data_IF_090094275336
#
_entry.id   IF_090094275336
#
_cell.length_a   1.000
_cell.length_b   1.000
_cell.length_c   1.000
_cell.angle_alpha   90.00
_cell.angle_beta   90.00
_cell.angle_gamma   90.00
#
_symmetry.space_group_name_H-M   'P 1'
#
loop_
_entity.id
_entity.type
_entity.pdbx_description
1 polymer ?
#
# COMPACT_ATOMS: atom_id res chain seq x y z
N UNK A 1 -12.00 -3.84 0.73
CA UNK A 1 -11.42 -5.10 1.09
C UNK A 1 -10.66 -4.51 2.33
N UNK A 2 -9.92 -4.53 3.29
CA UNK A 2 -8.80 -3.50 4.04
C UNK A 2 -7.51 -4.05 3.87
N UNK A 3 -7.08 -5.17 4.45
CA UNK A 3 -5.34 -5.36 3.77
C UNK A 3 -5.70 -5.59 2.54
N UNK A 4 -4.18 -5.54 2.20
CA UNK A 4 -4.14 -4.88 0.25
C UNK A 4 -3.24 -6.03 0.05
N UNK A 5 -3.69 -6.61 -1.28
CA UNK A 5 -2.19 -7.97 -1.92
C UNK A 5 -1.36 -6.82 -3.10
N UNK A 6 -0.40 -7.17 -2.38
CA UNK A 6 0.59 -6.92 -3.29
C UNK A 6 1.13 -8.34 -4.23
N UNK A 7 1.00 -8.35 -5.50
CA UNK A 7 0.93 -9.50 -5.95
C UNK A 7 2.45 -9.36 -6.98
N UNK A 8 3.46 -10.28 -7.38
CA UNK A 8 5.04 -9.92 -8.14
C UNK A 8 4.36 -10.33 -9.26
N UNK A 9 4.34 -9.73 -10.11
CA UNK A 9 4.33 -10.52 -11.78
C UNK A 9 6.00 -10.31 -12.31
N UNK A 10 5.94 -11.54 -12.89
CA UNK A 10 7.22 -11.89 -13.36
C UNK A 10 6.93 -12.20 -15.22
N UNK A 11 7.94 -12.59 -15.99
CA UNK A 11 8.40 -13.19 -17.64
C UNK A 11 7.67 -14.74 -17.47
N UNK A 12 6.37 -15.16 -18.32
CA UNK A 12 6.61 -14.29 -19.66
C UNK A 12 5.57 -12.95 -19.13
N UNK A 13 5.09 -11.62 -19.51
CA UNK A 13 4.59 -10.60 -19.28
C UNK A 13 3.15 -11.07 -19.72
N UNK A 14 2.03 -11.01 -18.30
CA UNK A 14 0.80 -11.49 -18.44
C UNK A 14 -0.19 -10.72 -19.70
N UNK A 15 -0.64 -11.10 -19.67
CA UNK A 15 -1.86 -10.24 -20.72
C UNK A 15 -2.66 -9.43 -19.80
N UNK A 16 -2.99 -8.07 -20.83
CA UNK A 16 -3.88 -7.44 -20.18
C UNK A 16 -5.10 -7.93 -19.10
N UNK A 17 -5.94 -9.05 -19.93
CA UNK A 17 -7.15 -9.44 -19.32
C UNK A 17 -6.40 -10.91 -17.76
N UNK A 18 -5.47 -11.20 -17.97
CA UNK A 18 -4.65 -11.69 -16.65
C UNK A 18 -4.58 -10.90 -15.92
N UNK A 19 -4.20 -9.44 -15.99
CA UNK A 19 -3.78 -8.53 -14.45
C UNK A 19 -5.18 -8.00 -14.31
N UNK A 20 -6.54 -7.77 -15.61
CA UNK A 20 -8.02 -7.76 -14.82
C UNK A 20 -8.38 -8.43 -13.57
N UNK A 21 -8.15 -10.20 -13.81
CA UNK A 21 -8.68 -11.08 -13.49
C UNK A 21 -7.76 -11.12 -11.83
N UNK A 22 -6.56 -11.10 -12.00
CA UNK A 22 -6.03 -10.54 -10.39
C UNK A 22 -6.34 -9.85 -10.14
N UNK A 23 -7.09 -8.46 -10.77
CA UNK A 23 -7.49 -7.81 -10.24
C UNK A 23 -8.79 -7.36 -9.43
N UNK A 24 -9.74 -7.91 -10.03
CA UNK A 24 -11.07 -8.78 -9.85
C UNK A 24 -10.64 -9.62 -8.51
N UNK A 25 -9.51 -10.40 -8.95
CA UNK A 25 -9.51 -11.63 -7.60
C UNK A 25 -8.86 -10.69 -6.17
N UNK A 26 -8.81 -9.59 -6.09
CA UNK A 26 -8.05 -8.70 -5.05
C UNK A 26 -6.80 -8.02 -5.08
N UNK A 27 -6.07 -8.53 -6.00
CA UNK A 27 -4.37 -7.86 -6.20
C UNK A 27 -4.82 -6.13 -6.14
N UNK A 28 -4.21 -5.53 -5.35
CA UNK A 28 -4.06 -3.80 -5.67
C UNK A 28 -2.97 -3.62 -5.60
N UNK A 29 -2.16 -3.62 -5.89
CA UNK A 29 -1.12 -3.30 -6.14
C UNK A 29 0.08 -4.50 -6.65
N UNK A 30 0.60 -3.79 -7.90
CA UNK A 30 1.63 -5.25 -8.91
C UNK A 30 2.89 -4.90 -8.69
N UNK A 31 4.12 -5.77 -8.38
CA UNK A 31 5.21 -5.89 -8.07
C UNK A 31 5.90 -6.12 -8.84
N UNK A 32 6.90 -5.34 -9.55
CA UNK A 32 8.03 -5.68 -10.50
C UNK A 32 9.28 -5.76 -10.03
N UNK A 33 10.32 -6.60 -10.78
CA UNK A 33 11.68 -6.36 -10.66
C UNK A 33 12.33 -5.63 -11.93
N UNK A 34 12.84 -4.27 -11.48
CA UNK A 34 13.13 -3.74 -12.58
C UNK A 34 14.17 -4.13 -13.45
N UNK A 35 15.07 -5.19 -12.92
CA UNK A 35 16.01 -5.77 -13.57
C UNK A 35 15.35 -7.36 -14.37
N UNK A 36 14.15 -7.46 -14.41
CA UNK A 36 13.57 -8.74 -15.35
C UNK A 36 13.32 -8.05 -16.93
N UNK A 37 14.02 -9.09 -18.02
CA UNK A 37 13.63 -9.09 -19.13
C UNK A 37 14.16 -7.93 -19.65
N UNK A 38 13.82 -7.68 -21.06
CA UNK A 38 14.33 -6.57 -21.80
C UNK A 38 13.26 -5.22 -21.44
N UNK A 39 13.69 -4.01 -21.90
CA UNK A 39 12.71 -2.96 -21.66
C UNK A 39 11.67 -2.33 -22.21
N UNK A 40 11.46 -3.46 -23.19
CA UNK A 40 10.04 -3.86 -24.27
C UNK A 40 9.27 -4.73 -23.42
N UNK A 41 9.58 -5.87 -22.28
CA UNK A 41 9.02 -6.62 -21.61
C UNK A 41 8.56 -5.39 -20.53
N UNK A 42 9.24 -4.87 -19.62
CA UNK A 42 8.55 -3.70 -18.56
C UNK A 42 7.67 -2.74 -19.11
N UNK A 43 8.05 -2.29 -20.54
CA UNK A 43 6.91 -1.10 -21.26
C UNK A 43 5.70 -2.40 -21.35
N UNK A 44 5.76 -3.02 -21.32
CA UNK A 44 4.18 -3.98 -22.08
C UNK A 44 3.96 -4.71 -20.68
N UNK A 45 4.54 -4.48 -19.37
CA UNK A 45 3.60 -5.32 -18.41
C UNK A 45 2.97 -3.66 -17.70
N UNK A 46 4.07 -2.45 -17.68
CA UNK A 46 3.09 -1.26 -17.47
C UNK A 46 2.26 -0.91 -18.27
N UNK A 47 2.08 -1.01 -19.38
CA UNK A 47 0.41 -0.60 -20.36
C UNK A 47 -0.34 -1.81 -19.90
N UNK A 48 0.41 -3.41 -20.17
CA UNK A 48 -0.86 -3.83 -19.24
C UNK A 48 -1.60 -3.91 -18.20
N UNK A 49 -0.63 -3.52 -17.40
CA UNK A 49 -1.67 -2.67 -15.69
C UNK A 49 -2.25 -1.25 -15.83
N UNK A 50 -1.92 -0.53 -16.42
CA UNK A 50 -2.59 0.73 -16.49
C UNK A 50 -3.71 0.33 -17.59
N UNK A 51 -3.87 -0.60 -18.53
CA UNK A 51 -5.10 -0.97 -18.87
C UNK A 51 -6.22 -1.77 -18.02
N UNK A 52 -5.59 -2.86 -17.33
CA UNK A 52 -6.34 -3.35 -16.67
C UNK A 52 -6.88 -2.63 -15.15
N UNK A 53 -6.29 -1.46 -15.11
CA UNK A 53 -7.01 -0.60 -14.55
C UNK A 53 -7.94 0.58 -14.79
N UNK A 54 -7.53 1.34 -15.88
CA UNK A 54 -8.45 1.61 -16.55
C UNK A 54 -9.74 0.71 -16.97
N UNK A 55 -9.72 -0.01 -17.20
CA UNK A 55 -10.97 -1.51 -17.58
C UNK A 55 -11.39 -1.63 -16.47
N UNK A 56 -10.76 -1.91 -15.62
CA UNK A 56 -11.96 -2.21 -13.92
C UNK A 56 -12.13 -1.35 -13.26
N UNK A 57 -11.48 0.49 -13.80
CA UNK A 57 -12.28 1.68 -12.98
C UNK A 57 -11.92 1.69 -11.98
N UNK A 58 -10.31 0.71 -11.49
CA UNK A 58 -9.97 0.93 -10.27
C UNK A 58 -8.75 1.27 -10.07
N UNK A 59 -8.24 2.35 -9.29
CA UNK A 59 -6.72 2.35 -9.16
C UNK A 59 -6.23 1.35 -8.83
N UNK A 60 -4.28 0.83 -9.55
CA UNK A 60 -4.06 0.15 -9.34
C UNK A 60 -2.48 0.48 -8.97
N UNK A 61 -1.79 0.36 -7.64
CA UNK A 61 -0.66 0.80 -7.80
C UNK A 61 0.81 -0.19 -8.55
N UNK A 62 1.56 0.08 -9.20
CA UNK A 62 2.99 -0.29 -9.31
C UNK A 62 4.24 -0.18 -8.29
N UNK A 63 4.51 -0.95 -7.72
CA UNK A 63 5.70 -1.67 -6.83
C UNK A 63 7.02 -1.96 -7.78
N UNK A 64 8.08 -0.76 -7.78
CA UNK A 64 9.50 -1.65 -8.36
C UNK A 64 10.17 -2.27 -6.88
N UNK A 65 10.45 -3.37 -7.28
CA UNK A 65 10.95 -4.21 -6.25
C UNK A 65 12.56 -4.60 -6.81
N UNK A 66 13.11 -4.04 -5.94
CA UNK A 66 14.61 -4.15 -5.88
C UNK A 66 14.88 -5.64 -5.26
N UNK A 67 16.22 -5.94 -5.84
CA UNK A 67 16.66 -7.21 -5.15
C UNK A 67 17.77 -6.99 -3.91
N UNK A 68 17.71 -7.85 -2.92
CA UNK A 68 18.52 -7.91 -1.57
C UNK A 68 19.80 -8.19 -2.07
N UNK A 69 20.86 -7.36 -2.14
CA UNK A 69 22.60 -7.48 -2.70
C UNK A 69 23.53 -6.37 -2.28
N UNK A 70 24.66 -7.14 -1.87
CA UNK A 70 25.76 -6.03 -2.01
C UNK A 70 26.52 -6.20 -3.30
N UNK A 71 26.36 -6.86 -3.92
CA UNK A 71 27.18 -7.51 -5.34
C UNK A 71 26.22 -6.32 -6.56
N UNK A 72 27.25 -5.40 -6.70
CA UNK A 72 26.86 -4.54 -8.20
C UNK A 72 26.37 -5.43 -9.46
N UNK A 73 27.18 -6.65 -9.47
CA UNK A 73 27.01 -7.04 -10.47
C UNK A 73 25.63 -8.07 -10.47
N UNK A 74 24.96 -8.14 -9.32
CA UNK A 74 24.08 -8.53 -9.24
C UNK A 74 22.79 -7.94 -9.33
N UNK A 75 22.70 -6.47 -9.10
CA UNK A 75 22.02 -5.47 -9.08
C UNK A 75 21.76 -5.13 -10.26
N UNK A 76 22.85 -5.34 -11.06
CA UNK A 76 22.64 -4.95 -12.68
C UNK A 76 22.77 -6.33 -13.27
N UNK A 77 22.32 -7.55 -13.00
CA UNK A 77 22.42 -8.74 -13.77
C UNK A 77 21.97 -9.11 -15.03
N UNK A 78 21.10 -8.40 -15.75
CA UNK A 78 19.60 -8.69 -16.54
C UNK A 78 19.73 -7.35 -17.47
N UNK A 79 20.75 -6.20 -17.22
CA UNK A 79 20.90 -5.18 -18.29
C UNK A 79 21.66 -5.12 -19.22
N UNK A 80 21.28 -5.11 -20.30
CA UNK A 80 22.56 -5.41 -21.39
C UNK A 80 23.10 -4.05 -22.00
N UNK A 81 23.77 -3.73 -22.01
CA UNK A 81 24.57 -2.56 -22.56
C UNK A 81 24.11 -1.61 -23.52
N UNK A 82 23.18 -1.97 -24.12
CA UNK A 82 22.12 -1.95 -25.40
C UNK A 82 20.97 -1.10 -24.47
N UNK A 83 20.29 -1.49 -23.50
CA UNK A 83 19.23 -1.34 -23.12
C UNK A 83 19.34 0.01 -22.01
N UNK A 84 20.38 0.45 -21.39
CA UNK A 84 20.83 1.57 -20.90
C UNK A 84 20.59 0.98 -19.13
N UNK A 85 20.78 1.82 -18.00
CA UNK A 85 21.46 1.36 -16.89
C UNK A 85 19.73 1.18 -15.74
N UNK A 86 20.44 0.70 -15.13
CA UNK A 86 19.27 0.21 -14.01
C UNK A 86 18.46 1.18 -13.60
N UNK A 87 19.12 2.36 -13.38
CA UNK A 87 18.42 4.05 -13.12
C UNK A 87 17.56 4.38 -14.37
N UNK A 88 18.31 4.52 -15.61
CA UNK A 88 17.46 4.63 -16.60
C UNK A 88 16.18 4.06 -16.63
N UNK A 89 16.04 2.68 -16.40
CA UNK A 89 14.98 1.85 -16.28
C UNK A 89 13.72 2.27 -15.52
N UNK A 90 14.63 2.57 -14.16
CA UNK A 90 13.70 2.90 -13.19
C UNK A 90 12.77 4.47 -13.07
N UNK A 91 14.12 5.45 -13.62
CA UNK A 91 13.26 6.63 -14.30
C UNK A 91 12.17 6.67 -15.01
N UNK A 92 12.17 6.27 -16.36
CA UNK A 92 11.34 5.26 -16.80
C UNK A 92 10.14 4.61 -16.34
N UNK A 93 9.92 3.99 -15.44
CA UNK A 93 9.10 3.43 -14.81
C UNK A 93 8.40 4.62 -13.62
N UNK A 94 9.25 5.40 -12.81
CA UNK A 94 8.67 6.31 -12.77
C UNK A 94 7.50 7.46 -13.09
N UNK A 95 8.49 7.43 -14.84
CA UNK A 95 7.82 8.26 -15.49
C UNK A 95 6.08 7.50 -15.94
N UNK A 96 6.17 6.77 -16.23
CA UNK A 96 4.99 5.92 -16.80
C UNK A 96 4.13 5.40 -15.67
N UNK A 97 4.20 6.05 -14.25
CA UNK A 97 3.40 6.21 -13.51
C UNK A 97 3.45 5.17 -11.92
N UNK A 98 4.86 4.38 -12.05
CA UNK A 98 5.05 3.58 -11.08
C UNK A 98 5.36 4.21 -9.80
N UNK A 99 3.79 4.02 -8.66
CA UNK A 99 3.76 4.83 -7.43
C UNK A 99 4.79 4.57 -6.14
N UNK A 100 5.76 3.67 -6.26
CA UNK A 100 6.42 3.06 -5.25
C UNK A 100 7.24 2.18 -5.87
N UNK A 101 8.29 2.23 -4.92
CA UNK A 101 9.64 1.79 -4.97
C UNK A 101 10.00 1.32 -3.33
N UNK A 102 11.04 0.11 -3.73
CA UNK A 102 10.97 -0.88 -2.44
C UNK A 102 12.63 -0.73 -2.27
N UNK A 103 13.52 -0.25 -1.70
CA UNK A 103 14.95 -0.11 -1.70
C UNK A 103 15.47 -0.90 -0.79
N UNK A 104 16.49 -1.70 -0.59
CA UNK A 104 17.54 -2.56 0.17
C UNK A 104 18.19 -1.59 1.31
N UNK A 105 17.51 -1.56 2.73
CA UNK A 105 18.32 -0.29 3.40
C UNK A 105 19.90 -0.85 3.80
N UNK A 106 20.41 -0.75 2.79
CA UNK A 106 21.88 -0.97 2.91
C UNK A 106 22.67 0.25 2.32
N UNK A 107 24.14 0.05 2.86
CA UNK A 107 25.12 0.54 2.65
C UNK A 107 25.60 0.72 0.99
N UNK A 108 25.18 0.92 -0.04
CA UNK A 108 25.42 1.01 -1.19
C UNK A 108 25.28 2.05 -2.58
N UNK A 109 26.66 2.36 -2.80
CA UNK A 109 26.48 3.79 -4.18
C UNK A 109 25.26 3.67 -5.42
N UNK A 110 25.11 2.00 -5.23
CA UNK A 110 23.73 1.78 -6.71
C UNK A 110 22.40 2.47 -5.43
N UNK A 111 22.08 1.85 -4.81
CA UNK A 111 20.89 1.93 -4.14
C UNK A 111 20.51 3.62 -3.18
N UNK A 112 22.05 4.05 -2.93
CA UNK A 112 21.89 5.56 -2.82
C UNK A 112 21.32 6.14 -4.02
N UNK A 113 22.38 5.57 -5.31
CA UNK A 113 21.64 6.91 -6.72
C UNK A 113 20.53 6.33 -7.20
N UNK A 114 19.82 5.12 -6.57
CA UNK A 114 18.06 4.78 -6.86
C UNK A 114 17.57 5.72 -6.03
N UNK A 115 17.77 6.13 -4.65
CA UNK A 115 17.24 6.87 -3.91
C UNK A 115 16.79 8.35 -3.72
N UNK A 116 18.33 8.61 -4.15
CA UNK A 116 18.46 10.11 -5.05
C UNK A 116 17.46 10.46 -5.85
N UNK A 117 17.71 9.53 -7.15
CA UNK A 117 16.61 9.56 -8.47
C UNK A 117 15.17 9.80 -7.98
N UNK A 118 14.82 8.72 -7.03
CA UNK A 118 13.19 8.53 -6.18
C UNK A 118 12.55 9.61 -5.68
N UNK A 119 13.55 10.30 -5.09
CA UNK A 119 13.39 11.35 -4.25
C UNK A 119 12.90 12.81 -4.95
N UNK A 120 13.40 12.61 -6.85
CA UNK A 120 13.08 13.57 -7.66
C UNK A 120 11.46 13.41 -7.78
N UNK A 121 10.59 12.92 -7.75
CA UNK A 121 9.03 11.95 -7.74
C UNK A 121 8.85 12.46 -6.58
N UNK A 122 8.16 13.51 -5.48
CA UNK A 122 7.67 13.69 -4.79
C UNK A 122 6.70 12.98 -4.09
N UNK A 123 5.49 12.84 -5.36
CA UNK A 123 4.57 11.50 -4.69
C UNK A 123 4.79 10.08 -5.26
N UNK A 124 6.09 9.58 -5.16
CA UNK A 124 6.49 8.51 -4.89
C UNK A 124 6.84 8.23 -3.71
N UNK A 125 6.20 6.63 -3.09
CA UNK A 125 6.30 6.26 -1.89
C UNK A 125 8.01 5.40 -1.82
N UNK A 126 8.43 5.51 -0.74
CA UNK A 126 9.83 4.49 -1.13
C UNK A 126 10.12 4.07 0.26
N UNK A 127 9.89 2.87 0.05
CA UNK A 127 9.72 1.65 0.96
C UNK A 127 11.56 1.58 1.09
N UNK A 128 11.63 1.55 2.67
CA UNK A 128 12.76 0.66 3.73
C UNK A 128 12.52 -0.59 3.26
N UNK A 129 13.49 -1.58 2.55
CA UNK A 129 13.27 -2.62 2.36
C UNK A 129 14.36 -3.53 3.47
N UNK A 130 13.61 -4.18 5.03
CA UNK A 130 13.95 -4.89 6.31
C UNK A 130 14.41 -5.91 5.66
N UNK A 131 15.41 -6.64 5.89
CA UNK A 131 16.37 -7.91 5.49
C UNK A 131 17.60 -8.00 5.81
N UNK A 132 17.87 -7.40 7.22
CA UNK A 132 18.91 -8.02 8.14
C UNK A 132 18.71 -7.70 9.29
N UNK A 133 19.30 -8.12 10.49
CA UNK A 133 19.61 -7.90 12.10
C UNK A 133 20.15 -5.74 12.24
N UNK A 134 20.95 -5.83 11.24
CA UNK A 134 21.39 -4.45 11.65
C UNK A 134 19.97 -3.66 11.25
N UNK A 135 19.44 -3.68 10.14
CA UNK A 135 17.77 -3.06 9.73
C UNK A 135 16.93 -2.80 10.93
N UNK A 136 16.69 -3.88 11.67
CA UNK A 136 15.60 -4.14 13.05
C UNK A 136 16.08 -3.18 13.63
N UNK A 137 17.16 -3.02 13.96
CA UNK A 137 17.90 -2.33 15.76
C UNK A 137 17.68 -0.89 14.78
N UNK A 138 18.29 -0.36 13.67
CA UNK A 138 18.06 0.88 13.07
C UNK A 138 16.18 1.01 12.68
N UNK A 139 15.48 0.58 12.96
CA UNK A 139 14.39 1.12 12.51
C UNK A 139 13.62 2.08 12.49
N UNK A 140 13.58 2.83 13.72
CA UNK A 140 13.47 4.01 13.76
C UNK A 140 13.80 5.07 13.22
N UNK A 141 15.16 4.69 12.89
CA UNK A 141 15.87 5.99 12.04
C UNK A 141 15.56 5.68 10.80
N UNK A 142 15.11 4.49 9.69
CA UNK A 142 14.81 4.01 9.01
C UNK A 142 13.18 4.56 8.85
N UNK A 143 12.37 4.47 9.75
CA UNK A 143 11.52 5.34 9.93
C UNK A 143 11.15 6.75 9.55
N UNK A 144 12.53 7.29 9.59
CA UNK A 144 12.90 9.39 9.62
C UNK A 144 12.69 9.14 8.21
N UNK A 145 13.46 8.35 7.59
CA UNK A 145 13.92 8.93 6.27
C UNK A 145 12.97 8.04 5.06
N UNK A 146 12.44 6.98 5.14
CA UNK A 146 11.76 6.26 4.47
C UNK A 146 10.12 6.26 4.15
N UNK A 147 9.45 5.98 3.38
CA UNK A 147 7.83 6.53 3.08
C UNK A 147 6.84 5.24 3.85
N UNK A 148 7.48 4.48 4.09
CA UNK A 148 7.01 3.09 4.60
C UNK A 148 8.18 1.88 5.21
N UNK A 149 7.86 0.79 5.13
CA UNK A 149 8.44 -0.78 5.07
C UNK A 149 7.92 -1.64 4.15
N UNK A 150 9.04 -2.47 3.94
CA UNK A 150 8.76 -3.94 3.32
C UNK A 150 9.50 -4.84 4.04
N UNK A 151 8.94 -5.52 4.38
CA UNK A 151 9.65 -6.47 5.46
C UNK A 151 9.56 -8.12 4.88
N UNK A 152 11.50 -8.07 4.54
CA UNK A 152 11.66 -9.34 3.35
C UNK A 152 12.07 -10.77 4.46
N UNK A 153 10.70 -11.37 5.02
CA UNK A 153 10.55 -12.35 5.87
C UNK A 153 11.74 -13.22 5.26
N UNK A 154 12.20 -13.57 4.13
CA UNK A 154 13.25 -14.69 3.74
C UNK A 154 14.45 -14.64 3.62
N UNK A 155 14.80 -12.92 3.92
CA UNK A 155 16.20 -12.27 4.15
C UNK A 155 16.84 -12.56 5.31
N UNK A 156 15.24 -11.70 6.51
CA UNK A 156 15.16 -12.31 7.94
C UNK A 156 15.43 -13.68 8.62
N UNK A 157 14.88 -14.37 7.91
CA UNK A 157 15.22 -15.63 8.59
C UNK A 157 16.37 -16.50 8.23
N UNK A 158 17.37 -15.61 7.61
CA UNK A 158 18.81 -15.80 7.42
C UNK A 158 19.66 -15.34 8.34
N UNK A 159 19.61 -13.94 8.48
CA UNK A 159 19.85 -13.16 9.88
C UNK A 159 19.68 -13.10 11.40
N UNK A 160 18.36 -13.62 11.46
CA UNK A 160 17.84 -14.03 12.92
C UNK A 160 17.83 -15.29 13.25
N UNK A 161 17.50 -15.82 13.87
CA UNK A 161 16.72 -17.44 14.94
C UNK A 161 15.41 -17.19 14.01
N UNK A 162 15.21 -18.30 13.16
CA UNK A 162 13.85 -18.18 12.84
C UNK A 162 12.38 -18.46 13.02
N UNK A 163 12.50 -18.98 14.90
CA UNK A 163 11.33 -18.48 15.84
C UNK A 163 11.41 -16.59 16.26
N UNK A 164 12.49 -16.36 16.25
CA UNK A 164 12.42 -14.61 16.50
C UNK A 164 11.50 -14.00 15.60
N UNK A 165 11.93 -14.87 14.07
CA UNK A 165 10.99 -13.81 12.63
C UNK A 165 9.35 -13.29 13.39
N UNK A 166 8.73 -13.98 13.78
CA UNK A 166 7.40 -13.94 13.98
C UNK A 166 7.16 -12.23 15.22
N UNK A 167 8.04 -12.59 16.26
CA UNK A 167 8.10 -11.20 17.22
C UNK A 167 8.85 -9.79 16.86
N UNK A 168 9.77 -10.25 15.73
CA UNK A 168 10.29 -8.75 14.71
C UNK A 168 9.47 -8.74 13.55
N UNK A 169 8.31 -9.52 12.97
CA UNK A 169 7.68 -9.02 12.34
C UNK A 169 6.60 -7.75 12.83
N UNK A 170 5.70 -8.34 14.23
CA UNK A 170 5.25 -7.77 14.63
C UNK A 170 5.43 -6.21 14.98
N UNK A 171 6.89 -6.17 16.05
CA UNK A 171 7.66 -5.24 16.27
C UNK A 171 7.76 -4.15 14.59
N UNK A 172 8.00 -4.86 14.15
CA UNK A 172 8.08 -3.77 13.28
C UNK A 172 6.43 -3.07 12.44
N UNK A 173 5.89 -3.98 12.63
CA UNK A 173 4.41 -3.39 12.14
C UNK A 173 4.37 -2.44 12.84
N UNK A 174 3.99 -2.84 13.95
CA UNK A 174 3.86 -1.60 15.26
C UNK A 174 4.47 -0.54 15.26
N UNK A 175 5.83 -0.12 15.03
CA UNK A 175 6.28 1.14 14.45
C UNK A 175 6.35 1.95 13.40
N UNK A 176 5.82 0.73 12.27
CA UNK A 176 5.30 1.29 11.09
C UNK A 176 3.90 2.10 11.51
N UNK A 177 2.87 1.37 12.33
CA UNK A 177 1.54 1.62 12.43
C UNK A 177 1.68 3.01 13.46
N UNK A 178 2.44 3.02 14.48
CA UNK A 178 3.27 4.46 14.88
C UNK A 178 3.11 5.55 14.65
N UNK A 179 3.71 5.39 13.72
CA UNK A 179 4.42 6.37 12.67
C UNK A 179 3.66 6.74 11.79
N UNK A 180 2.08 5.72 11.09
CA UNK A 180 1.70 6.18 10.11
C UNK A 180 2.17 6.27 8.65
N UNK A 181 3.33 4.64 8.74
CA UNK A 181 3.34 4.70 7.76
C UNK A 181 3.30 3.40 7.22
N UNK A 182 3.04 2.70 5.72
CA UNK A 182 2.44 1.92 5.21
C UNK A 182 3.83 0.71 5.63
N UNK A 183 2.81 -0.43 5.41
CA UNK A 183 3.82 -1.67 5.99
C UNK A 183 3.54 -3.34 5.14
N UNK A 184 4.02 -3.66 4.37
CA UNK A 184 4.01 -4.60 3.63
C UNK A 184 4.98 -5.63 4.25
N UNK A 185 4.09 -6.88 4.73
CA UNK A 185 4.59 -8.02 4.87
C UNK A 185 4.85 -9.29 3.86
N UNK A 186 5.97 -9.13 3.46
CA UNK A 186 6.63 -10.35 2.46
C UNK A 186 7.44 -11.11 2.79
N UNK A 187 7.66 -12.29 1.63
CA UNK A 187 8.18 -13.82 2.36
C UNK A 187 7.26 -14.86 2.35
N UNK A 188 7.08 -15.77 1.71
CA UNK A 188 6.62 -17.71 1.43
C UNK A 188 4.93 -17.54 2.05
N UNK A 189 4.72 -16.30 1.60
CA UNK A 189 2.93 -16.25 1.28
C UNK A 189 2.16 -17.21 0.64
N UNK A 190 1.64 -18.01 1.25
CA UNK A 190 1.23 -19.23 0.23
C UNK A 190 2.04 -19.77 -0.30
N UNK A 191 2.86 -20.26 -0.41
CA UNK A 191 3.76 -21.14 -0.64
C UNK A 191 3.74 -22.36 -1.04
N UNK A 192 2.72 -23.25 -0.34
CA UNK A 192 2.31 -24.48 -1.11
C UNK A 192 1.11 -24.32 -2.08
N UNK A 193 0.46 -23.34 -2.31
CA UNK A 193 -0.10 -23.28 -3.49
C UNK A 193 0.82 -23.69 -4.80
N UNK A 194 2.45 -23.58 -4.77
CA UNK A 194 3.05 -23.90 -5.66
C UNK A 194 2.90 -25.40 -6.31
N UNK A 195 2.72 -26.05 -4.97
CA UNK A 195 2.46 -27.87 -5.65
C UNK A 195 1.31 -28.02 -5.18
N UNK A 196 0.41 -27.47 -4.46
CA UNK A 196 -1.33 -27.91 -4.06
C UNK A 196 -2.13 -26.63 -4.54
N UNK A 197 -3.42 -27.04 -4.89
CA UNK A 197 -4.63 -26.06 -5.19
C UNK A 197 -5.44 -25.90 -3.81
N UNK A 198 -4.89 -26.40 -2.47
CA UNK A 198 -5.34 -25.96 -2.17
C UNK A 198 -4.26 -25.44 -0.59
N UNK A 199 -4.14 -24.50 0.25
CA UNK A 199 -3.16 -23.72 0.85
C UNK A 199 -3.12 -24.84 2.36
N UNK A 200 -1.91 -24.98 2.67
CA UNK A 200 -1.73 -25.75 4.04
C UNK A 200 -2.46 -24.77 5.18
N UNK A 201 -2.49 -25.55 6.52
CA UNK A 201 -3.10 -25.00 7.57
C UNK A 201 -1.61 -23.57 8.12
N UNK A 202 -0.37 -24.14 7.78
CA UNK A 202 0.47 -22.50 7.80
C UNK A 202 0.99 -22.14 7.57
N UNK A 203 0.69 -21.92 5.89
CA UNK A 203 0.21 -20.65 5.19
C UNK A 203 -1.05 -20.17 5.74
N UNK A 204 -2.03 -20.70 5.49
CA UNK A 204 -3.36 -19.70 6.45
C UNK A 204 -2.93 -19.22 7.64
N UNK A 205 -2.30 -19.50 8.36
CA UNK A 205 -1.97 -18.98 10.04
C UNK A 205 -0.77 -17.84 9.77
N UNK A 206 0.03 -17.83 9.00
CA UNK A 206 0.95 -17.02 8.77
C UNK A 206 0.45 -15.58 7.72
N UNK A 207 -0.72 -15.88 6.97
CA UNK A 207 -1.61 -14.63 6.36
C UNK A 207 -2.23 -14.02 7.56
N UNK A 208 -3.19 -14.98 8.53
CA UNK A 208 -4.06 -14.59 9.39
C UNK A 208 -2.91 -14.06 10.45
N UNK A 209 -2.06 -13.99 10.65
CA UNK A 209 -0.85 -13.43 12.03
C UNK A 209 -0.35 -11.68 11.47
N UNK A 210 0.16 -12.34 10.09
CA UNK A 210 0.33 -10.58 9.33
C UNK A 210 -0.52 -9.49 9.82
N UNK A 211 -1.50 -10.37 9.08
CA UNK A 211 -2.91 -9.04 8.78
C UNK A 211 -3.80 -9.21 10.47
N UNK A 212 -3.77 -9.73 11.48
CA UNK A 212 -3.71 -9.22 12.78
C UNK A 212 -2.93 -8.58 13.33
N UNK A 213 -1.87 -8.77 13.09
CA UNK A 213 -0.39 -7.89 13.66
C UNK A 213 -0.38 -6.37 13.25
N UNK A 214 -1.65 -6.21 11.82
CA UNK A 214 -1.42 -4.92 11.58
C UNK A 214 -1.38 -4.57 10.36
N UNK A 215 -0.55 -5.33 9.65
CA UNK A 215 0.03 -4.97 8.11
C UNK A 215 -0.87 -4.19 7.18
N UNK A 216 -0.51 -3.33 6.63
CA UNK A 216 -0.89 -2.99 5.46
C UNK A 216 -1.55 -3.73 4.06
N UNK A 217 -0.05 -4.11 3.62
CA UNK A 217 -0.33 -5.56 2.70
C UNK A 217 0.05 -6.56 2.81
N UNK A 218 0.16 -7.68 2.33
CA UNK A 218 0.26 -8.61 2.17
C UNK A 218 1.12 -9.49 0.97
N UNK A 219 2.35 -9.57 1.04
CA UNK A 219 3.08 -9.94 -0.82
C UNK A 219 2.62 -11.53 -0.84
N UNK A 220 2.01 -11.66 -2.10
CA UNK A 220 2.26 -12.73 -3.03
C UNK A 220 3.38 -13.30 -3.91
N UNK A 221 4.23 -14.14 -3.42
CA UNK A 221 5.20 -14.54 -4.06
C UNK A 221 5.48 -14.32 -5.57
N UNK A 222 6.33 -14.52 -6.28
CA UNK A 222 6.70 -14.88 -7.43
C UNK A 222 6.09 -16.44 -7.61
N UNK A 223 6.36 -17.17 -6.93
CA UNK A 223 6.22 -18.84 -6.56
C UNK A 223 4.92 -18.68 -7.01
N UNK A 224 3.72 -18.12 -6.07
CA UNK A 224 2.68 -18.56 -6.00
C UNK A 224 1.98 -17.45 -7.61
N UNK A 225 2.45 -16.65 -7.88
CA UNK A 225 2.34 -15.82 -8.95
C UNK A 225 2.25 -16.72 -10.02
N UNK A 226 3.40 -17.72 -10.58
CA UNK A 226 3.25 -18.04 -11.19
C UNK A 226 2.55 -20.13 -11.58
N UNK A 227 2.24 -20.13 -10.08
CA UNK A 227 1.51 -21.47 -9.92
C UNK A 227 0.24 -21.48 -11.51
N UNK A 228 -0.18 -22.96 -11.58
CA UNK A 228 -0.98 -23.43 -12.40
C UNK A 228 -2.71 -22.51 -12.10
N UNK A 229 -2.84 -21.88 -11.20
CA UNK A 229 -4.01 -20.74 -10.83
C UNK A 229 -3.65 -19.42 -10.08
N UNK A 230 -2.41 -18.13 -10.66
CA UNK A 230 -2.62 -16.95 -9.97
C UNK A 230 -4.10 -16.26 -9.35
N UNK A 231 -4.82 -16.44 -9.99
CA UNK A 231 -5.86 -15.60 -9.77
C UNK A 231 -6.66 -16.20 -8.55
N UNK A 232 -6.63 -17.58 -8.46
CA UNK A 232 -6.76 -18.20 -7.22
C UNK A 232 -6.40 -18.03 -6.36
N UNK A 233 -5.40 -18.30 -6.58
CA UNK A 233 -4.15 -17.72 -5.01
C UNK A 233 -4.50 -16.12 -4.86
N UNK A 234 -4.62 -15.26 -5.19
CA UNK A 234 -4.95 -13.91 -4.93
C UNK A 234 -5.92 -13.81 -4.23
N UNK A 235 -7.19 -14.85 -4.69
CA UNK A 235 -8.58 -15.13 -4.24
C UNK A 235 -8.63 -15.50 -3.18
N UNK A 236 -7.88 -16.71 -2.95
CA UNK A 236 -7.42 -17.57 -1.57
C UNK A 236 -6.66 -16.54 -0.57
N UNK A 237 -6.02 -15.46 -1.01
CA UNK A 237 -5.08 -15.01 -0.20
C UNK A 237 -6.31 -13.56 0.28
N UNK A 238 -7.20 -12.90 -0.61
CA UNK A 238 -8.60 -12.03 -0.40
C UNK A 238 -9.15 -12.79 0.28
N UNK A 239 -9.34 -14.06 0.65
CA UNK A 239 -10.55 -14.68 1.15
C UNK A 239 -9.77 -14.76 3.03
N UNK A 240 -8.78 -14.95 3.06
CA UNK A 240 -7.80 -15.20 4.18
C UNK A 240 -7.56 -13.91 5.01
N UNK A 241 -7.30 -12.28 4.23
CA UNK A 241 -7.66 -11.59 4.36
C UNK A 241 -8.86 -10.77 5.18
N UNK A 242 -9.56 -11.03 4.59
CA UNK A 242 -11.34 -10.67 5.38
C UNK A 242 -11.62 -11.46 6.19
N UNK A 243 -11.57 -12.29 6.78
CA UNK A 243 -11.38 -13.39 7.46
C UNK A 243 -10.90 -12.85 8.91
N UNK A 244 -9.70 -12.78 8.70
CA UNK A 244 -8.66 -12.45 9.39
C UNK A 244 -8.96 -10.71 10.11
N UNK A 245 -9.30 -10.26 8.86
CA UNK A 245 -9.66 -9.03 9.56
C UNK A 245 -10.93 -8.67 10.57
N UNK A 246 -11.54 -9.58 10.68
CA UNK A 246 -13.05 -9.88 11.77
C UNK A 246 -12.39 -10.13 13.28
N UNK A 247 -11.03 -10.74 13.15
CA UNK A 247 -10.37 -10.74 14.98
C UNK A 247 -9.75 -9.84 15.14
N UNK A 248 -9.48 -8.55 14.07
CA UNK A 248 -8.84 -7.43 14.79
C UNK A 248 -9.69 -6.79 16.09
N UNK A 249 -8.91 -6.18 16.71
CA UNK A 249 -10.05 -5.74 17.98
C UNK A 249 -10.60 -4.49 17.41
N UNK A 250 -12.16 -4.12 17.51
CA UNK A 250 -12.69 -3.27 17.52
C UNK A 250 -12.44 -1.55 17.73
N UNK A 251 -11.51 -1.59 18.78
CA UNK A 251 -10.42 -0.42 19.07
C UNK A 251 -9.07 -0.52 18.66
N UNK A 252 -8.98 0.52 17.90
CA UNK A 252 -7.31 0.50 18.09
C UNK A 252 -6.75 1.08 19.44
N UNK A 253 -5.48 -0.09 19.59
CA UNK A 253 -4.70 0.34 20.60
C UNK A 253 -4.42 1.56 21.25
N UNK A 254 -3.71 2.10 19.78
CA UNK A 254 -3.19 3.16 19.34
C UNK A 254 -4.27 4.61 19.72
N UNK A 255 -5.61 4.51 19.90
CA UNK A 255 -6.31 5.53 20.27
C UNK A 255 -6.56 5.97 21.56
N UNK A 256 -6.10 5.36 22.18
CA UNK A 256 -5.59 5.41 24.20
C UNK A 256 -4.43 5.63 23.89
N UNK A 257 -3.75 5.61 23.06
CA UNK A 257 -2.15 6.40 23.70
C UNK A 257 -2.13 8.00 23.53
N UNK A 258 -1.58 9.10 23.74
CA UNK A 258 -1.34 10.04 23.39
C UNK A 258 -0.25 10.11 22.21
N UNK A 259 -0.61 11.01 21.64
CA UNK A 259 -0.08 11.81 20.38
C UNK A 259 1.19 11.51 20.32
N UNK A 260 2.20 11.27 19.74
CA UNK A 260 3.77 11.27 20.03
C UNK A 260 4.27 12.92 19.83
N UNK A 261 3.70 13.89 19.26
CA UNK A 261 3.70 15.02 19.29
C UNK A 261 2.59 15.81 19.03
N UNK A 262 2.59 17.10 19.15
CA UNK A 262 1.77 18.16 19.54
C UNK A 262 1.06 18.24 18.27
N UNK A 263 0.70 17.00 17.29
CA UNK A 263 0.50 17.37 15.50
C UNK A 263 -0.78 17.42 15.43
N UNK A 264 -0.77 18.67 14.85
CA UNK A 264 -2.69 19.01 14.76
C UNK A 264 -3.15 17.86 13.39
N UNK A 265 -2.31 17.74 12.59
CA UNK A 265 -3.06 16.15 11.67
C UNK A 265 -3.52 15.13 12.54
N UNK A 266 -2.26 14.86 13.09
CA UNK A 266 -2.49 13.84 13.93
C UNK A 266 -3.78 13.32 14.89
N UNK A 267 -3.68 14.77 15.48
CA UNK A 267 -5.43 14.94 16.07
C UNK A 267 -6.60 15.07 15.77
N UNK A 268 -6.47 15.31 14.23
CA UNK A 268 -7.48 15.58 13.73
C UNK A 268 -7.84 14.17 13.17
N UNK A 269 -7.07 13.67 12.82
CA UNK A 269 -7.25 12.16 12.19
C UNK A 269 -7.81 11.06 13.25
N UNK A 270 -7.26 11.25 14.68
CA UNK A 270 -7.83 10.65 15.62
C UNK A 270 -9.24 11.28 15.79
N UNK A 271 -9.73 11.88 15.77
CA UNK A 271 -11.20 12.73 16.16
C UNK A 271 -12.31 12.11 15.19
N UNK A 272 -11.50 12.04 13.95
CA UNK A 272 -11.95 11.56 13.02
C UNK A 272 -12.45 10.36 12.87
N UNK A 273 -11.54 9.68 13.21
CA UNK A 273 -12.12 8.19 13.88
C UNK A 273 -12.71 7.91 15.29
N UNK A 274 -12.66 8.67 16.25
CA UNK A 274 -13.46 9.03 16.98
C UNK A 274 -15.18 8.90 16.72
N UNK A 275 -15.40 10.21 15.94
CA UNK A 275 -16.36 10.53 15.59
C UNK A 275 -16.99 9.52 14.97
N UNK A 276 -16.39 8.52 13.86
CA UNK A 276 -17.17 7.75 13.62
C UNK A 276 -17.62 6.79 14.56
N UNK A 277 -17.88 6.43 15.03
CA UNK A 277 -17.97 5.51 16.92
C UNK A 277 -19.47 6.05 17.28
N UNK A 278 -19.17 7.55 17.85
CA UNK A 278 -20.10 8.17 18.54
C UNK A 278 -21.40 8.77 17.86
N UNK A 279 -21.06 8.82 16.31
CA UNK A 279 -22.14 9.63 15.36
C UNK A 279 -22.55 8.36 14.70
N UNK A 280 -22.42 7.30 14.77
CA UNK A 280 -22.90 6.05 13.24
C UNK A 280 -22.14 6.55 12.27
N UNK A 281 -21.44 7.05 12.09
CA UNK A 281 -20.66 7.61 10.62
C UNK A 281 -20.56 5.80 9.99
N UNK A 282 -20.84 6.79 8.18
CA UNK A 282 -20.83 5.32 7.40
C UNK A 282 -19.56 5.05 7.18
N UNK A 283 -18.77 6.29 6.41
CA UNK A 283 -17.23 6.00 5.82
C UNK A 283 -16.71 7.70 6.38
N UNK A 284 -15.55 7.35 6.24
CA UNK A 284 -14.86 8.66 6.57
C UNK A 284 -14.06 9.25 4.72
N UNK A 285 -14.30 10.13 4.69
CA UNK A 285 -13.74 11.03 3.23
C UNK A 285 -13.14 11.79 3.57
N UNK A 286 -11.52 11.30 2.76
CA UNK A 286 -10.58 12.33 3.44
C UNK A 286 -10.30 13.36 2.15
N UNK A 287 -9.95 14.59 1.64
CA UNK A 287 -9.35 15.36 0.71
C UNK A 287 -7.34 15.42 0.76
N UNK A 288 -6.76 14.80 0.30
CA UNK A 288 -5.39 14.64 0.01
C UNK A 288 -4.48 14.92 -1.06
N UNK A 289 -3.60 15.60 -1.01
CA UNK A 289 -2.55 15.74 -2.00
C UNK A 289 -1.83 14.62 -2.21
N UNK A 290 -0.90 14.27 -1.27
CA UNK A 290 0.42 13.67 -0.90
C UNK A 290 -0.29 12.33 -0.67
N UNK A 291 -1.68 12.10 0.10
CA UNK A 291 -2.08 10.67 1.07
C UNK A 291 -1.51 10.05 2.14
N UNK A 292 -0.88 11.83 3.17
CA UNK A 292 -0.11 11.13 4.14
C UNK A 292 -1.63 11.55 4.97
N UNK A 293 -2.69 12.43 5.24
CA UNK A 293 -3.78 12.26 5.69
C UNK A 293 -4.68 11.02 5.93
N UNK A 294 -5.13 10.06 4.98
CA UNK A 294 -5.60 9.26 4.45
C UNK A 294 -5.17 7.69 5.75
N UNK A 295 -3.35 8.24 4.92
CA UNK A 295 -2.64 6.98 6.66
C UNK A 295 -3.06 7.09 7.51
N UNK A 296 -2.54 8.54 8.22
CA UNK A 296 -2.88 8.68 9.44
C UNK A 296 -4.20 8.02 9.97
N UNK A 297 -5.02 8.09 9.09
CA UNK A 297 -6.58 7.93 9.17
C UNK A 297 -5.91 5.90 9.78
N UNK A 298 -5.87 5.76 8.58
CA UNK A 298 -6.17 4.62 8.14
C UNK A 298 -5.19 3.50 9.07
N UNK A 299 -3.97 3.84 10.44
CA UNK A 299 -3.08 3.59 10.89
C UNK A 299 -4.34 3.02 12.07
N UNK A 300 -5.50 3.80 12.31
CA UNK A 300 -6.35 3.29 13.49
C UNK A 300 -6.93 2.24 12.87
N UNK A 301 -6.99 1.48 11.78
CA UNK A 301 -7.92 0.49 11.08
C UNK A 301 -9.29 0.97 11.63
N UNK A 302 -9.83 2.09 10.97
CA UNK A 302 -11.39 1.96 11.24
C UNK A 302 -12.68 1.02 10.76
N UNK A 303 -13.88 0.86 11.61
CA UNK A 303 -14.45 -0.48 11.32
C UNK A 303 -15.25 0.01 9.93
N UNK A 304 -15.24 1.68 9.39
CA UNK A 304 -16.08 2.34 8.54
C UNK A 304 -14.75 2.60 7.35
N UNK A 305 -15.13 2.11 5.70
CA UNK A 305 -14.61 2.90 4.79
C UNK A 305 -13.57 4.16 4.89
N UNK A 306 -12.42 4.32 4.87
CA UNK A 306 -11.77 5.71 4.38
C UNK A 306 -11.79 5.74 2.89
N UNK A 307 -12.13 6.79 1.92
CA UNK A 307 -12.34 7.29 1.08
C UNK A 307 -11.29 8.31 0.77
N UNK A 308 -9.57 8.23 0.03
CA UNK A 308 -8.84 9.30 -0.46
C UNK A 308 -9.33 9.99 -1.18
N UNK A 309 -9.78 11.17 -1.44
CA UNK A 309 -10.08 12.35 -2.56
C UNK A 309 -8.89 12.96 -2.92
N UNK A 310 -8.26 12.46 -4.31
CA UNK A 310 -7.24 13.10 -4.77
C UNK A 310 -7.29 13.78 -6.39
N UNK A 311 -6.66 14.84 -6.77
CA UNK A 311 -6.59 14.50 -7.90
C UNK A 311 -5.19 13.88 -8.56
N UNK A 312 -4.28 13.65 -8.23
CA UNK A 312 -3.44 13.07 -8.40
C UNK A 312 -3.30 11.73 -8.71
N UNK A 313 -3.34 11.36 -9.78
CA UNK A 313 -3.31 9.59 -10.10
C UNK A 313 -2.17 8.30 -9.43
N UNK A 314 -1.32 9.20 -9.42
CA UNK A 314 0.05 8.44 -8.83
C UNK A 314 -0.05 8.53 -7.48
N UNK A 315 -0.54 9.54 -6.81
CA UNK A 315 -1.26 9.26 -5.23
C UNK A 315 -1.92 8.35 -4.55
N UNK A 316 -3.05 8.11 -5.59
CA UNK A 316 -4.08 7.20 -5.66
C UNK A 316 -4.00 5.67 -5.58
N UNK A 317 -2.60 5.57 -7.03
CA UNK A 317 -2.28 4.62 -7.19
C UNK A 317 -1.09 4.21 -5.79
N UNK A 318 -0.18 4.98 -5.31
CA UNK A 318 0.30 4.69 -3.76
C UNK A 318 -0.71 4.47 -2.95
N UNK A 319 -1.68 5.16 -2.71
CA UNK A 319 -2.71 4.56 -1.50
C UNK A 319 -3.14 2.69 -1.74
N UNK A 320 -3.27 2.61 -2.49
CA UNK A 320 -3.53 1.02 -3.21
C UNK A 320 -3.06 0.18 -2.54
N UNK A 321 -1.61 0.73 -1.25
CA UNK A 321 -0.88 0.08 -0.34
C UNK A 321 -0.96 -0.27 0.83
N UNK A 322 -1.97 1.22 1.23
CA UNK A 322 -2.52 1.57 2.53
C UNK A 322 -3.89 0.76 2.82
N UNK A 323 -3.89 0.21 4.12
CA UNK A 323 -4.98 -1.16 4.85
C UNK A 323 -6.27 0.02 4.87
N UNK A 324 -7.29 -0.58 4.03
CA UNK A 324 -8.64 0.02 4.55
C UNK A 324 -9.00 1.59 3.48
N UNK A 325 -7.57 1.71 2.78
CA UNK A 325 -8.09 2.94 2.16
C UNK A 325 -8.96 2.61 0.53
N UNK A 326 -9.87 3.25 0.07
CA UNK A 326 -10.19 3.16 -1.77
C UNK A 326 -10.04 4.57 -1.88
N UNK A 327 -9.01 4.68 -2.64
CA UNK A 327 -8.52 6.09 -3.38
C UNK A 327 -9.57 6.31 -4.36
N UNK A 328 -9.76 7.87 -4.67
CA UNK A 328 -11.15 8.59 -5.56
C UNK A 328 -9.81 9.55 -6.11
N UNK A 329 -9.93 9.24 -7.60
CA UNK A 329 -9.27 10.12 -8.60
C UNK A 329 -10.03 11.33 -9.16
N UNK A 330 -10.11 12.46 -8.66
CA UNK A 330 -11.29 13.67 -9.24
C UNK A 330 -10.12 15.00 -9.90
N UNK A 331 -11.21 15.14 -10.98
CA UNK A 331 -10.27 16.43 -11.67
C UNK A 331 -9.71 17.23 -10.97
N UNK A 332 -8.35 17.84 -11.93
CA UNK A 332 -7.50 18.59 -11.15
C UNK A 332 -8.24 20.18 -11.24
N UNK A 333 -8.24 20.74 -10.14
CA UNK A 333 -8.97 22.23 -9.97
C UNK A 333 -10.32 21.82 -9.12
N UNK A 334 -10.94 20.87 -8.92
CA UNK A 334 -12.40 20.65 -8.29
C UNK A 334 -12.27 21.46 -7.27
N UNK A 335 -13.59 22.06 -6.31
CA UNK A 335 -13.28 22.65 -4.87
C UNK A 335 -13.53 21.46 -4.44
N UNK A 336 -13.88 21.74 -3.11
CA UNK A 336 -13.68 21.14 -1.88
C UNK A 336 -14.88 20.57 -1.67
N UNK A 337 -16.31 21.39 -2.27
CA UNK A 337 -17.59 20.74 -2.26
C UNK A 337 -17.67 19.68 -3.35
N UNK A 338 -17.16 20.03 -4.21
CA UNK A 338 -17.11 19.19 -5.60
C UNK A 338 -16.60 17.52 -5.18
N UNK A 339 -15.40 17.52 -4.88
CA UNK A 339 -14.74 16.84 -4.55
C UNK A 339 -15.63 15.67 -3.29
N UNK A 340 -16.18 16.67 -2.15
CA UNK A 340 -17.16 15.37 -1.45
C UNK A 340 -18.14 15.14 -2.04
N UNK A 341 -18.71 15.72 -2.62
CA UNK A 341 -19.83 15.33 -3.71
C UNK A 341 -19.50 14.27 -4.70
N UNK A 342 -18.46 14.01 -5.02
CA UNK A 342 -18.15 13.16 -5.75
C UNK A 342 -18.18 11.61 -4.88
N UNK A 343 -17.11 11.99 -3.91
CA UNK A 343 -16.88 10.87 -2.76
C UNK A 343 -18.50 10.58 -2.49
N UNK A 344 -19.70 11.03 -2.02
CA UNK A 344 -20.77 10.75 -1.80
C UNK A 344 -21.52 10.09 -2.69
N UNK A 345 -21.29 10.58 -4.53
CA UNK A 345 -21.74 9.63 -5.39
C UNK A 345 -21.63 8.39 -5.53
N UNK A 346 -20.17 8.12 -5.13
CA UNK A 346 -19.00 6.98 -5.25
C UNK A 346 -19.62 5.70 -4.50
N UNK A 347 -19.89 6.79 -2.81
CA UNK A 347 -20.34 6.20 -1.96
C UNK A 347 -21.84 5.49 -2.32
N UNK A 348 -22.50 6.32 -2.05
CA UNK A 348 -24.20 6.09 -2.79
C UNK A 348 -24.11 5.33 -3.31
N UNK A 349 -23.84 5.63 -4.75
CA UNK A 349 -23.70 3.81 -5.84
C UNK A 349 -23.08 2.49 -5.07
N UNK A 350 -22.07 2.69 -4.62
CA UNK A 350 -21.83 1.19 -3.82
C UNK A 350 -22.60 0.82 -3.05
N UNK A 351 -23.54 1.92 -2.45
CA UNK A 351 -24.86 1.06 -1.38
C UNK A 351 -23.65 1.30 0.16
N UNK A 352 -23.08 2.16 0.23
CA UNK A 352 -22.58 2.49 1.61
C UNK A 352 -22.98 3.28 2.47
N UNK A 353 -23.83 4.33 1.48
CA UNK A 353 -24.49 5.43 2.57
C UNK A 353 -25.76 5.09 1.75
N UNK A 354 -27.15 6.16 2.19
CA UNK A 354 -28.07 6.88 1.68
C UNK A 354 -28.12 7.61 2.08
N UNK A 355 -29.23 8.45 1.33
CA UNK A 355 -29.88 9.82 2.24
C UNK A 355 -30.09 9.74 3.94
N UNK A 356 -29.41 10.24 4.49
CA UNK A 356 -29.79 11.19 5.78
C UNK A 356 -28.74 10.35 6.52
N UNK A 357 -27.62 9.06 6.16
CA UNK A 357 -26.48 8.75 6.36
C UNK A 357 -25.38 9.67 6.42
N UNK A 358 -24.63 9.78 8.03
CA UNK A 358 -23.30 11.07 8.48
C UNK A 358 -22.12 10.22 7.71
N UNK A 359 -21.26 10.92 7.21
CA UNK A 359 -20.01 10.81 6.90
C UNK A 359 -19.06 11.96 7.64
N UNK A 360 -17.76 11.48 8.11
CA UNK A 360 -16.92 12.44 8.89
C UNK A 360 -16.06 13.05 7.70
N UNK A 361 -15.85 14.00 7.19
CA UNK A 361 -15.04 14.85 6.48
C UNK A 361 -13.63 15.33 6.81
N UNK A 362 -13.14 15.01 6.39
CA UNK A 362 -11.22 15.59 6.88
C UNK A 362 -10.89 16.44 5.42
N UNK A 363 -10.05 17.23 5.79
CA UNK A 363 -9.63 18.20 4.98
C UNK A 363 -8.41 19.25 5.48
N UNK A 364 -7.93 19.60 5.00
CA UNK A 364 -7.31 20.80 5.55
C UNK A 364 -7.76 22.43 5.20
N UNK A 365 -7.72 22.94 6.06
CA UNK A 365 -8.60 24.36 5.73
C UNK A 365 -6.92 25.59 5.88
N UNK A 366 -7.56 26.58 5.00
CA UNK A 366 -8.32 26.97 4.26
C UNK A 366 -7.72 26.12 2.90
N UNK A 367 -8.46 25.22 2.39
CA UNK A 367 -8.57 24.25 0.92
C UNK A 367 -7.67 24.82 0.11
N UNK A 368 -6.51 23.73 -0.33
CA UNK A 368 -5.80 24.16 -1.55
C UNK A 368 -4.09 25.09 -0.81
N UNK A 369 -3.88 25.44 0.66
CA UNK A 369 -3.57 26.65 1.17
C UNK A 369 -3.35 25.45 2.24
N UNK A 370 -3.78 25.07 2.98
CA UNK A 370 -3.25 24.34 4.31
C UNK A 370 -2.20 23.01 4.23
N UNK A 371 -0.91 23.46 5.04
CA UNK A 371 -0.38 22.30 5.24
C UNK A 371 -0.54 21.67 6.09
N UNK A 372 -0.76 21.73 7.15
CA UNK A 372 -1.83 20.58 8.12
C UNK A 372 -3.16 20.40 7.84
N UNK A 373 -3.51 18.89 7.85
CA UNK A 373 -4.61 19.20 8.34
C UNK A 373 -5.21 19.27 9.65
N UNK A 374 -6.26 20.23 9.83
CA UNK A 374 -7.12 21.08 10.29
C UNK A 374 -8.53 20.85 10.78
N UNK A 375 -9.27 20.56 10.06
CA UNK A 375 -10.43 20.73 9.94
C UNK A 375 -11.35 19.27 9.37
N UNK A 376 -12.06 18.95 10.49
CA UNK A 376 -13.15 17.39 10.63
C UNK A 376 -14.33 17.93 11.03
N UNK A 377 -15.18 17.36 10.07
CA UNK A 377 -16.89 18.00 10.38
C UNK A 377 -17.95 16.78 9.91
N UNK A 378 -18.78 16.30 10.44
CA UNK A 378 -19.46 15.27 10.36
C UNK A 378 -20.76 16.10 9.01
N UNK A 379 -21.09 15.00 8.19
CA UNK A 379 -21.59 15.63 6.69
C UNK A 379 -22.85 14.90 7.18
N UNK A 380 -24.52 15.36 6.73
CA UNK A 380 -25.19 14.21 6.45
C UNK A 380 -25.52 14.07 5.01
N UNK A 381 -25.84 13.13 4.24
CA UNK A 381 -25.90 12.95 2.93
C UNK A 381 -27.10 13.07 2.15
N UNK A 382 -27.41 14.33 1.27
CA UNK A 382 -28.85 14.57 1.05
C UNK A 382 -29.15 15.89 1.48
N UNK A 383 -28.41 16.14 2.87
CA UNK A 383 -29.59 17.22 3.21
C UNK A 383 -28.38 18.38 2.93
N UNK A 384 -29.13 19.36 1.96
CA UNK A 384 -28.71 20.35 1.40
C UNK A 384 -29.17 21.47 2.40
N UNK A 385 -28.14 22.57 3.20
CA UNK A 385 -28.58 23.40 3.38
C UNK A 385 -28.55 24.66 2.14
#
# INVERSE_FOLDING_TARGET
MKTKIVMKLGLPVPAEQAVREYTRAGATVFSVDPNMGTSQDLDDLYTAVQQASAAEKTAVGILLDLPVTNDPLRIERNISSTEGTLLTRIDRALAVGAAIIAIPVITNAVYQAIWDLARQHPDVLILGKIASAANIADCPDILKTYDGLLIDRDHLAREIPVEDVPEVEQSLIQQCLAAGKPVITAGQMLSSLMMSSRPSRGDVIDVAYAVVSGTDAVYLSEAASRGGDPAGAVAMLNRINNKAATMLPSESPLLTQQPANDSITETTATQAVVMTRQAQVKAIVTITSAGSTARQIARYKPQVPVIAVTAEPIVAAGLQLSWGIDPLVVANGSSREAMIQEAENVLAQTGVIQIGDAIVVVAGYPFGQAKDVNNVTIHEYGVYE
#
